data_IF_120446401797
#
_entry.id   IF_120446401797
#
_cell.length_a   1.000
_cell.length_b   1.000
_cell.length_c   1.000
_cell.angle_alpha   90.00
_cell.angle_beta   90.00
_cell.angle_gamma   90.00
#
_symmetry.space_group_name_H-M   'P 1'
#
loop_
_entity.id
_entity.type
_entity.pdbx_description
1 polymer ?
#
# COMPACT_ATOMS: atom_id res chain seq x y z
N UNK A 1 2.95 5.16 -22.12
CA UNK A 1 2.18 5.13 -20.99
C UNK A 1 2.86 5.19 -19.91
N UNK A 2 2.43 5.93 -18.80
CA UNK A 2 3.50 5.69 -16.76
C UNK A 2 3.21 4.85 -17.02
N UNK A 3 3.65 4.34 -15.59
CA UNK A 3 3.81 2.86 -15.01
C UNK A 3 2.78 3.31 -13.82
N UNK A 4 2.26 2.25 -13.89
CA UNK A 4 1.02 2.35 -12.26
C UNK A 4 2.17 1.44 -11.69
N UNK A 5 2.04 1.76 -10.18
CA UNK A 5 2.86 1.04 -9.03
C UNK A 5 1.92 0.90 -7.94
N UNK A 6 1.47 -0.28 -7.37
CA UNK A 6 0.18 -0.37 -5.84
C UNK A 6 1.34 -0.99 -4.60
N UNK A 7 1.22 -0.29 -3.90
CA UNK A 7 1.41 -0.88 -2.98
C UNK A 7 1.16 -1.00 -2.01
N UNK A 8 0.62 -2.18 -1.22
CA UNK A 8 0.02 -2.76 0.16
C UNK A 8 0.69 -3.70 0.62
N UNK A 9 0.62 -3.67 2.06
CA UNK A 9 1.12 -4.02 3.55
C UNK A 9 -0.11 -4.58 4.26
N UNK A 10 0.20 -5.09 5.31
CA UNK A 10 -0.44 -5.18 6.97
C UNK A 10 0.25 -4.22 7.43
N UNK A 11 -1.04 -3.63 8.20
CA UNK A 11 -1.09 -2.25 9.32
C UNK A 11 -0.16 -2.68 10.33
N UNK A 12 1.13 -1.52 10.28
CA UNK A 12 1.78 -1.54 10.96
C UNK A 12 3.10 -1.97 10.61
N UNK A 13 3.63 -2.72 9.07
CA UNK A 13 4.87 -2.59 8.25
C UNK A 13 5.46 -1.86 7.89
N UNK A 14 4.91 -0.42 8.45
CA UNK A 14 5.75 0.68 7.54
C UNK A 14 5.41 1.05 6.54
N UNK A 15 4.77 0.65 5.97
CA UNK A 15 4.20 1.22 4.25
C UNK A 15 4.21 2.62 3.70
N UNK A 16 3.84 3.60 4.78
CA UNK A 16 3.40 4.85 4.67
C UNK A 16 4.89 5.49 4.24
N UNK A 17 5.79 4.88 5.61
CA UNK A 17 7.31 5.65 5.78
C UNK A 17 8.10 5.70 4.22
N UNK A 18 8.22 4.08 4.02
CA UNK A 18 8.73 3.63 2.74
C UNK A 18 8.86 4.32 1.68
N UNK A 19 6.82 4.88 1.84
CA UNK A 19 6.04 5.45 0.50
C UNK A 19 7.18 6.91 0.32
N UNK A 20 6.50 7.72 1.40
CA UNK A 20 7.41 8.55 1.53
C UNK A 20 8.82 9.03 0.71
N UNK A 21 9.60 8.40 1.50
CA UNK A 21 10.84 7.88 1.12
C UNK A 21 11.40 7.97 0.07
N UNK A 22 10.84 7.28 -0.91
CA UNK A 22 10.78 6.51 -2.39
C UNK A 22 10.27 8.17 -2.83
N UNK A 23 8.89 8.73 -2.51
CA UNK A 23 8.83 9.66 -3.21
C UNK A 23 9.61 11.45 -3.31
N UNK A 24 10.01 11.06 -1.98
CA UNK A 24 11.66 11.99 -1.03
C UNK A 24 13.04 12.02 -2.53
N UNK A 25 12.83 10.80 -2.70
CA UNK A 25 13.92 10.96 -4.16
C UNK A 25 14.24 11.15 -5.14
N UNK A 26 15.08 11.67 -5.67
CA UNK A 26 15.52 12.00 -6.86
C UNK A 26 14.77 11.05 -8.27
N UNK A 27 15.35 9.73 -7.47
CA UNK A 27 14.70 8.79 -9.36
C UNK A 27 13.52 8.76 -8.91
N UNK A 28 12.58 9.08 -8.02
CA UNK A 28 10.98 9.08 -7.98
C UNK A 28 10.40 10.04 -8.70
N UNK A 29 11.25 11.41 -9.07
CA UNK A 29 10.89 12.63 -9.45
C UNK A 29 9.71 12.58 -10.79
N UNK A 30 9.51 11.93 -11.68
CA UNK A 30 8.50 11.55 -12.47
C UNK A 30 7.21 10.55 -11.85
N UNK A 31 6.70 10.67 -10.76
CA UNK A 31 5.86 9.45 -9.73
C UNK A 31 5.25 10.00 -8.68
N UNK A 32 3.67 10.25 -9.19
CA UNK A 32 2.74 10.98 -8.28
C UNK A 32 1.84 9.87 -6.98
N UNK A 33 2.11 10.35 -6.55
CA UNK A 33 0.82 9.70 -5.29
C UNK A 33 -0.36 9.83 -5.36
N UNK A 34 -1.23 8.61 -5.42
CA UNK A 34 -2.78 9.15 -5.56
C UNK A 34 -3.38 9.23 -4.33
N UNK A 35 -4.09 10.04 -4.22
CA UNK A 35 -4.71 10.82 -3.29
C UNK A 35 -6.25 9.84 -3.11
N UNK A 36 -6.50 9.12 -2.19
CA UNK A 36 -7.75 8.12 -2.26
C UNK A 36 -8.92 9.35 -1.57
N UNK A 37 -9.83 8.95 -1.71
CA UNK A 37 -11.85 9.49 -1.02
C UNK A 37 -11.70 8.35 -0.12
N UNK A 38 -12.28 9.20 1.04
CA UNK A 38 -12.65 8.58 2.70
C UNK A 38 -13.69 9.11 2.86
N UNK A 39 -14.73 7.86 3.41
CA UNK A 39 -15.37 8.66 4.24
C UNK A 39 -15.35 8.38 5.65
N UNK A 40 -14.09 8.12 6.06
CA UNK A 40 -13.69 8.09 7.68
C UNK A 40 -12.72 9.66 7.66
N UNK A 41 -13.71 10.46 8.93
CA UNK A 41 -13.05 11.48 9.91
C UNK A 41 -11.84 11.41 9.35
N UNK A 42 -11.12 12.80 9.30
CA UNK A 42 -9.93 13.26 9.30
C UNK A 42 -9.59 13.02 10.95
N UNK A 43 -7.98 12.64 10.98
CA UNK A 43 -7.55 12.53 12.07
C UNK A 43 -6.53 13.69 12.18
N UNK A 44 -5.66 14.05 13.51
CA UNK A 44 -5.34 15.91 13.76
C UNK A 44 -4.21 16.12 12.80
N UNK A 45 -3.65 15.32 12.18
CA UNK A 45 -2.46 15.50 11.40
C UNK A 45 -2.79 15.03 10.22
N UNK A 46 -4.03 15.17 9.56
CA UNK A 46 -4.36 14.91 7.94
C UNK A 46 -5.02 15.81 7.55
N UNK A 47 -4.76 16.68 6.45
CA UNK A 47 -5.22 17.47 5.41
C UNK A 47 -5.89 17.26 4.39
N UNK A 48 -7.27 17.72 4.43
CA UNK A 48 -7.96 17.30 3.18
C UNK A 48 -7.41 18.00 1.69
N UNK A 49 -7.42 16.93 0.54
CA UNK A 49 -6.63 16.53 -0.70
C UNK A 49 -5.59 16.68 -0.64
N UNK A 50 -5.30 16.39 0.36
CA UNK A 50 -3.12 16.07 0.50
C UNK A 50 -3.74 14.77 1.30
N UNK A 51 -4.07 14.34 2.65
CA UNK A 51 -4.00 12.73 2.68
C UNK A 51 -5.12 12.19 2.66
N UNK A 52 -6.07 12.63 2.22
CA UNK A 52 -7.44 12.25 2.01
C UNK A 52 -7.95 13.74 0.79
N UNK A 53 -9.12 13.06 0.44
CA UNK A 53 -10.75 13.49 -0.08
C UNK A 53 -11.68 13.39 0.80
N UNK A 54 -11.84 13.67 1.92
CA UNK A 54 -12.70 13.58 2.89
C UNK A 54 -14.05 13.96 2.72
N UNK A 55 -14.83 12.95 2.56
CA UNK A 55 -16.46 13.40 1.82
C UNK A 55 -17.32 12.68 2.73
N UNK A 56 -19.02 13.01 2.42
CA UNK A 56 -19.66 12.06 3.15
C UNK A 56 -19.96 10.71 2.52
N UNK A 57 -20.45 9.89 3.41
CA UNK A 57 -21.12 8.51 2.76
C UNK A 57 -21.53 8.92 1.66
N UNK A 58 -22.65 9.64 1.64
CA UNK A 58 -23.36 9.93 0.40
C UNK A 58 -23.06 9.97 -0.76
N UNK A 59 -22.02 11.17 -0.47
CA UNK A 59 -21.07 11.38 -2.07
C UNK A 59 -20.03 10.83 -2.47
N UNK A 60 -19.78 9.84 -1.47
CA UNK A 60 -18.66 8.72 -1.74
C UNK A 60 -19.49 7.80 -2.72
N UNK A 61 -20.82 7.61 -2.10
CA UNK A 61 -21.55 6.65 -2.55
C UNK A 61 -22.02 6.86 -4.28
N UNK A 62 -22.80 8.49 -4.11
CA UNK A 62 -22.73 8.52 -5.62
C UNK A 62 -21.77 8.53 -6.49
N UNK A 63 -20.39 8.75 -5.83
CA UNK A 63 -18.97 8.46 -7.10
C UNK A 63 -18.78 7.04 -7.51
N UNK A 64 -19.23 6.11 -6.56
CA UNK A 64 -19.67 4.57 -7.01
C UNK A 64 -20.43 4.43 -8.26
N UNK A 65 -21.33 4.92 -7.86
CA UNK A 65 -22.38 5.20 -9.45
C UNK A 65 -22.73 5.66 -10.37
N UNK A 66 -21.05 6.74 -10.34
CA UNK A 66 -21.02 7.43 -11.40
C UNK A 66 -19.97 6.78 -12.07
N UNK A 67 -19.39 5.84 -11.12
CA UNK A 67 -17.83 4.96 -12.12
C UNK A 67 -16.72 5.78 -11.91
N UNK A 68 -16.93 6.75 -11.27
CA UNK A 68 -15.61 7.86 -10.85
C UNK A 68 -14.30 7.17 -9.81
N UNK A 69 -14.67 5.63 -9.46
CA UNK A 69 -13.23 4.94 -8.83
C UNK A 69 -12.88 3.66 -9.93
N UNK A 70 -11.33 3.84 -9.63
CA UNK A 70 -10.71 3.06 -10.56
C UNK A 70 -10.68 1.80 -9.39
N UNK A 71 -10.47 2.07 -7.81
CA UNK A 71 -11.06 0.88 -7.24
C UNK A 71 -11.56 1.49 -6.21
N UNK A 72 -12.36 0.75 -5.53
CA UNK A 72 -13.28 1.20 -3.72
C UNK A 72 -13.28 -0.30 -3.42
N UNK A 73 -13.09 0.13 -2.12
CA UNK A 73 -13.15 -0.82 -0.95
C UNK A 73 -13.84 -0.30 0.25
N UNK A 74 -14.53 -1.16 0.87
CA UNK A 74 -14.74 -0.45 3.23
C UNK A 74 -13.69 -1.67 3.66
N UNK A 75 -12.85 -0.88 4.57
CA UNK A 75 -12.08 -0.75 5.36
C UNK A 75 -12.58 -0.33 6.77
N UNK A 76 -12.49 -1.58 7.51
CA UNK A 76 -13.23 -1.04 9.36
C UNK A 76 -14.53 0.10 9.25
N UNK A 77 -15.64 -0.80 8.60
CA UNK A 77 -16.35 0.51 8.72
C UNK A 77 -16.23 1.72 7.58
N UNK A 78 -15.36 2.10 7.27
CA UNK A 78 -15.34 3.38 6.27
C UNK A 78 -14.81 2.89 4.43
N UNK A 79 -15.31 3.57 3.67
CA UNK A 79 -14.88 3.40 2.49
C UNK A 79 -13.71 4.51 2.13
N UNK A 80 -13.10 4.04 1.04
CA UNK A 80 -11.78 4.10 0.18
C UNK A 80 -11.69 4.55 -1.46
N UNK A 81 -11.38 5.23 -1.82
CA UNK A 81 -11.26 4.74 -3.03
C UNK A 81 -10.58 5.58 -4.04
N UNK A 82 -10.07 5.21 -5.34
CA UNK A 82 -9.12 5.81 -6.10
C UNK A 82 -9.78 6.90 -7.30
N UNK A 83 -9.35 7.88 -7.38
CA UNK A 83 -9.82 8.48 -8.34
C UNK A 83 -9.51 8.09 -9.47
N UNK A 84 -10.52 8.31 -10.96
CA UNK A 84 -9.75 6.95 -12.17
C UNK A 84 -9.24 7.85 -13.16
N UNK A 85 -10.06 9.09 -13.02
CA UNK A 85 -9.77 10.27 -14.09
C UNK A 85 -8.42 10.56 -13.86
N UNK A 86 -7.89 11.08 -12.86
CA UNK A 86 -6.98 11.48 -11.93
C UNK A 86 -5.97 10.46 -12.38
N UNK A 87 -5.96 9.12 -12.15
CA UNK A 87 -4.74 8.32 -12.96
C UNK A 87 -4.49 8.08 -13.99
N UNK A 88 -5.38 7.76 -15.10
CA UNK A 88 -5.33 8.03 -16.40
C UNK A 88 -5.21 8.88 -17.07
N UNK A 89 -5.53 10.47 -16.47
CA UNK A 89 -4.81 11.82 -16.88
C UNK A 89 -2.93 11.79 -16.35
N UNK A 90 -2.56 11.35 -15.25
CA UNK A 90 -1.29 11.37 -15.37
C UNK A 90 -0.31 9.94 -16.46
N UNK A 91 -1.22 9.12 -16.12
CA UNK A 91 -0.58 8.26 -16.60
C UNK A 91 0.07 8.41 -18.21
N UNK A 92 -1.49 8.98 -19.09
CA UNK A 92 -1.78 9.27 -19.99
C UNK A 92 0.12 10.87 -20.23
N UNK A 93 0.22 11.43 -19.57
CA UNK A 93 1.01 12.57 -19.46
C UNK A 93 2.72 11.46 -19.83
N UNK A 94 2.81 9.86 -19.60
CA UNK A 94 3.88 9.30 -19.09
C UNK A 94 4.64 9.48 -17.77
N UNK A 95 3.69 9.81 -17.16
CA UNK A 95 4.18 9.80 -15.73
C UNK A 95 3.79 8.95 -15.05
N UNK A 96 4.34 8.85 -13.59
CA UNK A 96 3.89 7.07 -12.92
C UNK A 96 3.00 7.54 -11.88
N UNK A 97 2.07 6.92 -11.84
CA UNK A 97 1.23 6.66 -10.20
C UNK A 97 1.58 5.80 -9.09
N UNK A 98 2.00 5.86 -8.17
CA UNK A 98 1.76 5.22 -6.89
C UNK A 98 0.72 4.86 -6.14
N UNK A 99 -0.09 4.19 -5.88
CA UNK A 99 -0.94 4.16 -5.61
C UNK A 99 -0.82 3.26 -3.98
N UNK A 100 -1.30 3.73 -2.36
CA UNK A 100 -1.23 3.20 -1.26
C UNK A 100 -2.61 2.73 -1.40
N UNK A 101 -2.86 1.07 -0.79
CA UNK A 101 -3.81 0.59 -0.96
C UNK A 101 -3.98 -0.71 -0.07
N UNK A 102 -5.10 -1.01 0.64
CA UNK A 102 -5.38 -2.16 1.12
C UNK A 102 -5.20 -3.40 0.01
N UNK A 103 -5.25 -4.57 0.79
CA UNK A 103 -5.16 -5.46 -0.06
C UNK A 103 -5.96 -5.55 -1.21
N UNK A 104 -7.57 -5.63 -1.09
CA UNK A 104 -8.52 -6.02 -1.59
C UNK A 104 -8.51 -4.71 -2.82
N UNK A 105 -8.12 -3.46 -2.66
CA UNK A 105 -8.16 -2.43 -3.91
C UNK A 105 -6.80 -2.82 -4.54
N UNK A 106 -5.66 -3.35 -3.87
CA UNK A 106 -4.70 -3.54 -5.17
C UNK A 106 -4.93 -4.96 -6.15
N UNK A 107 -5.90 -5.54 -5.29
CA UNK A 107 -6.41 -7.00 -6.22
C UNK A 107 -7.24 -6.60 -7.32
N UNK A 108 -8.59 -5.80 -6.86
CA UNK A 108 -9.39 -4.71 -8.23
C UNK A 108 -8.46 -4.10 -8.92
N UNK A 109 -7.03 -3.31 -8.63
CA UNK A 109 -5.96 -2.60 -9.87
C UNK A 109 -5.74 -3.40 -10.46
N UNK A 110 -4.89 -4.54 -10.12
CA UNK A 110 -4.36 -5.28 -10.95
C UNK A 110 -5.29 -6.10 -11.59
N UNK A 111 -6.92 -6.61 -11.39
CA UNK A 111 -7.77 -6.77 -11.93
C UNK A 111 -8.01 -5.83 -13.18
N UNK A 112 -8.02 -4.80 -12.87
CA UNK A 112 -8.69 -3.45 -14.29
C UNK A 112 -7.38 -3.11 -14.83
N UNK A 113 -5.84 -3.24 -14.43
CA UNK A 113 -4.66 -2.91 -15.00
C UNK A 113 -3.90 -4.08 -15.02
N UNK A 114 -3.51 -4.52 -15.50
CA UNK A 114 -2.84 -6.23 -15.62
C UNK A 114 -1.36 -5.63 -16.11
N UNK A 115 -1.46 -4.75 -16.04
CA UNK A 115 0.30 -3.81 -16.34
C UNK A 115 0.45 -3.27 -14.99
N UNK A 116 -0.09 -3.09 -14.32
CA UNK A 116 0.09 -2.38 -12.91
C UNK A 116 0.95 -2.93 -11.70
N UNK A 117 2.20 -2.91 -11.20
CA UNK A 117 3.44 -3.32 -10.87
C UNK A 117 3.01 -3.49 -9.24
N UNK A 118 3.05 -4.14 -8.67
CA UNK A 118 2.06 -4.88 -7.68
C UNK A 118 3.12 -4.91 -6.64
N UNK A 119 3.43 -4.47 -5.68
CA UNK A 119 4.67 -4.77 -4.18
C UNK A 119 3.87 -5.27 -2.99
N UNK A 120 4.09 -5.91 -2.02
CA UNK A 120 3.97 -6.49 -1.04
C UNK A 120 4.66 -6.14 0.12
N UNK A 121 4.67 -5.56 1.59
CA UNK A 121 5.44 -5.13 2.21
C UNK A 121 5.64 -5.74 3.27
N UNK A 122 5.89 -6.78 3.78
CA UNK A 122 6.17 -7.70 5.04
C UNK A 122 6.66 -7.72 6.29
N UNK A 123 6.37 -7.57 7.38
CA UNK A 123 7.21 -7.49 8.28
C UNK A 123 8.13 -8.75 8.71
N UNK A 124 9.43 -9.00 9.07
CA UNK A 124 10.12 -9.92 9.25
C UNK A 124 9.73 -11.26 10.09
N UNK A 125 8.90 -10.62 11.04
CA UNK A 125 7.67 -11.80 11.59
C UNK A 125 6.53 -11.25 12.39
N UNK A 126 5.82 -12.21 12.70
CA UNK A 126 4.57 -11.40 13.83
C UNK A 126 5.41 -10.92 15.00
N UNK A 127 6.22 -11.29 15.56
CA UNK A 127 6.53 -10.84 16.93
C UNK A 127 6.88 -8.96 16.51
N UNK A 128 7.43 -9.26 15.52
CA UNK A 128 8.40 -7.55 15.23
C UNK A 128 6.88 -6.40 15.07
N UNK A 129 5.83 -7.31 14.29
CA UNK A 129 4.63 -6.44 14.06
C UNK A 129 3.96 -6.38 15.13
N UNK A 130 3.50 -7.18 15.87
CA UNK A 130 3.38 -7.06 17.72
C UNK A 130 3.85 -5.96 18.19
N UNK A 131 4.94 -6.02 18.42
CA UNK A 131 5.75 -5.02 18.76
C UNK A 131 5.49 -3.78 18.68
N UNK A 132 5.58 -3.56 17.24
CA UNK A 132 5.22 -2.19 16.05
C UNK A 132 3.64 -1.65 16.44
N UNK A 133 2.83 -2.37 16.70
CA UNK A 133 1.57 -2.03 16.93
C UNK A 133 1.20 -1.48 18.79
N UNK A 134 1.97 -2.55 19.35
CA UNK A 134 1.94 -1.77 20.98
C UNK A 134 2.71 -0.44 20.89
N UNK A 135 3.87 -0.27 20.22
CA UNK A 135 4.38 0.97 20.58
C UNK A 135 3.43 2.02 20.11
N UNK A 136 2.70 1.99 19.30
CA UNK A 136 1.84 3.05 18.71
C UNK A 136 0.95 3.49 19.83
N UNK A 137 0.62 2.82 20.89
CA UNK A 137 0.25 3.52 21.97
C UNK A 137 -1.54 4.01 21.77
N UNK A 138 -2.08 3.08 20.71
CA UNK A 138 -3.30 3.49 19.89
C UNK A 138 -3.94 2.69 19.89
N UNK A 139 -3.94 1.35 20.29
CA UNK A 139 -4.59 0.41 19.59
C UNK A 139 -5.18 -0.39 21.39
N UNK A 140 -6.03 -1.27 21.32
CA UNK A 140 -6.10 -2.19 22.95
C UNK A 140 -5.59 -3.72 22.19
N UNK A 141 -5.29 -3.98 23.40
CA UNK A 141 -5.19 -5.60 23.12
C UNK A 141 -6.09 -6.40 21.61
N UNK A 142 -6.85 -6.02 22.21
CA UNK A 142 -8.43 -6.77 21.69
C UNK A 142 -8.12 -6.41 19.74
N UNK A 143 -7.91 -5.10 20.00
CA UNK A 143 -7.84 -4.58 18.66
C UNK A 143 -6.76 -4.99 17.90
N UNK A 144 -5.27 -4.98 18.65
CA UNK A 144 -3.85 -5.67 18.28
C UNK A 144 -4.23 -7.08 17.89
N UNK A 145 -4.54 -7.99 18.46
CA UNK A 145 -5.06 -9.22 18.20
C UNK A 145 -5.55 -9.57 17.01
N UNK A 146 -6.97 -8.58 16.62
CA UNK A 146 -7.71 -8.65 15.21
C UNK A 146 -6.91 -8.23 14.20
N UNK A 147 -5.92 -7.22 14.19
CA UNK A 147 -4.78 -6.66 13.12
C UNK A 147 -4.09 -7.91 12.93
N UNK A 148 -3.48 -8.61 14.08
CA UNK A 148 -2.80 -10.01 13.70
C UNK A 148 -3.20 -11.18 13.01
N UNK A 149 -4.58 -10.96 13.37
CA UNK A 149 -5.20 -12.45 12.46
C UNK A 149 -5.15 -12.37 10.89
N UNK A 150 -6.09 -10.80 11.12
CA UNK A 150 -5.81 -10.00 9.11
C UNK A 150 -4.46 -10.09 8.59
N UNK A 151 -3.42 -9.45 9.06
CA UNK A 151 -1.88 -9.68 8.72
C UNK A 151 -2.14 -10.76 8.16
N UNK A 152 -2.66 -12.28 8.67
CA UNK A 152 -1.94 -13.42 8.48
C UNK A 152 -2.95 -13.80 7.13
N UNK A 153 -3.92 -13.21 7.03
CA UNK A 153 -5.07 -13.57 5.94
C UNK A 153 -3.97 -12.51 4.58
N UNK A 154 -3.94 -11.38 4.98
CA UNK A 154 -3.25 -10.16 4.03
C UNK A 154 -2.11 -10.94 3.17
N UNK A 155 -1.11 -11.53 4.34
CA UNK A 155 0.09 -12.46 4.51
C UNK A 155 -0.12 -13.43 2.76
N UNK A 156 -0.69 -14.47 3.46
CA UNK A 156 -1.64 -15.15 2.33
C UNK A 156 -2.04 -14.93 1.21
N UNK A 157 -2.28 -13.40 0.58
CA UNK A 157 -2.72 -13.09 -0.47
C UNK A 157 -1.40 -12.35 -0.90
N UNK A 158 -1.02 -11.47 -0.40
CA UNK A 158 0.56 -10.50 -0.72
C UNK A 158 1.26 -11.74 -1.16
N UNK A 159 1.38 -12.76 -0.94
CA UNK A 159 2.72 -13.24 -1.21
C UNK A 159 3.04 -13.37 -2.89
N UNK A 160 1.58 -13.38 -3.52
CA UNK A 160 1.94 -13.49 -4.68
C UNK A 160 1.74 -11.98 -6.14
N UNK A 161 1.81 -11.35 -4.90
CA UNK A 161 2.33 -10.19 -5.67
C UNK A 161 3.57 -9.88 -6.87
N UNK A 162 3.85 -9.48 -7.15
CA UNK A 162 4.52 -8.94 -8.31
C UNK A 162 6.19 -9.13 -7.29
N UNK A 163 6.25 -8.42 -6.32
CA UNK A 163 7.64 -8.04 -5.75
C UNK A 163 6.81 -8.71 -4.39
N UNK A 164 7.31 -8.89 -3.00
CA UNK A 164 7.29 -8.64 -1.95
C UNK A 164 8.98 -8.38 -1.37
N UNK A 165 8.49 -7.48 -0.32
CA UNK A 165 9.52 -7.10 0.13
C UNK A 165 9.78 -7.45 1.63
N UNK A 166 10.38 -7.41 2.25
CA UNK A 166 10.39 -7.43 4.07
C UNK A 166 11.41 -6.31 4.85
N UNK A 167 10.32 -5.65 5.60
CA UNK A 167 10.60 -4.35 6.34
C UNK A 167 11.69 -4.69 7.95
N UNK A 168 12.75 -5.59 7.37
CA UNK A 168 13.39 -5.43 8.49
C UNK A 168 13.80 -4.63 8.30
N UNK A 169 15.09 -4.02 7.91
CA UNK A 169 15.44 -2.53 8.25
C UNK A 169 15.18 -1.63 6.77
N UNK A 170 14.60 -0.36 7.23
CA UNK A 170 14.48 0.16 6.78
C UNK A 170 14.97 0.79 5.60
N UNK A 171 16.23 1.55 5.35
CA UNK A 171 17.33 1.78 4.31
C UNK A 171 17.09 0.41 3.43
N UNK A 172 17.83 -0.71 3.92
CA UNK A 172 17.43 -2.19 2.20
C UNK A 172 16.20 -2.18 1.91
N UNK A 173 15.05 -2.30 2.94
CA UNK A 173 14.04 -2.35 2.39
C UNK A 173 13.45 -1.11 1.44
N UNK A 174 13.45 0.45 1.52
CA UNK A 174 13.77 1.13 0.39
C UNK A 174 14.36 0.98 -0.66
N UNK A 175 15.73 0.73 -0.66
CA UNK A 175 16.27 -0.29 -1.95
C UNK A 175 15.72 -0.88 -2.41
N UNK A 176 15.38 -2.07 -2.18
CA UNK A 176 14.55 -2.71 -3.01
C UNK A 176 13.41 -1.92 -3.72
N UNK A 177 12.68 -1.55 -2.60
CA UNK A 177 11.63 -0.92 -3.45
C UNK A 177 11.96 0.03 -4.61
N UNK A 178 13.04 0.83 -4.57
CA UNK A 178 13.59 1.53 -5.80
C UNK A 178 13.85 0.95 -7.15
N UNK A 179 14.35 -0.31 -6.80
CA UNK A 179 15.15 -1.27 -7.72
C UNK A 179 13.69 -1.85 -8.35
N UNK A 180 13.11 -2.50 -7.54
CA UNK A 180 11.92 -3.06 -8.54
C UNK A 180 11.18 -1.70 -9.06
N UNK A 181 10.83 -0.49 -8.48
CA UNK A 181 10.12 0.47 -9.15
C UNK A 181 11.05 1.06 -10.37
N UNK A 182 12.19 1.42 -10.33
CA UNK A 182 12.71 2.22 -11.47
C UNK A 182 13.90 1.55 -11.90
N UNK A 183 14.26 0.28 -11.73
CA UNK A 183 15.51 -0.44 -12.50
C UNK A 183 14.47 -1.83 -12.86
N UNK A 184 15.44 -2.28 -13.67
CA UNK A 184 14.89 -3.71 -14.30
C UNK A 184 15.88 -4.77 -13.49
N UNK A 185 16.72 -4.69 -12.22
CA UNK A 185 17.02 -5.30 -11.93
C UNK A 185 16.20 -5.92 -10.68
N UNK A 186 16.26 -7.31 -10.63
CA UNK A 186 15.22 -7.41 -9.19
C UNK A 186 15.76 -7.11 -8.10
N UNK A 187 15.46 -7.66 -6.95
CA UNK A 187 15.94 -8.03 -5.23
C UNK A 187 17.09 -8.74 -5.74
N UNK A 188 18.28 -8.52 -4.32
CA UNK A 188 19.84 -9.37 -4.84
C UNK A 188 19.25 -10.76 -4.13
N UNK A 189 20.02 -11.78 -4.52
CA UNK A 189 19.96 -12.99 -3.72
C UNK A 189 19.96 -13.28 -1.99
N UNK A 190 20.78 -12.10 -1.60
CA UNK A 190 20.52 -12.22 -0.34
C UNK A 190 19.45 -12.14 0.42
N UNK A 191 18.79 -10.68 -0.63
CA UNK A 191 17.45 -9.97 0.03
C UNK A 191 16.14 -11.10 -0.62
N UNK A 192 16.27 -12.23 -1.18
CA UNK A 192 15.56 -13.02 -1.72
C UNK A 192 15.11 -14.15 -0.65
N UNK A 193 16.60 -14.49 -0.41
CA UNK A 193 16.44 -15.52 0.96
C UNK A 193 15.97 -14.88 2.25
N UNK A 194 16.17 -13.72 2.58
CA UNK A 194 15.48 -12.68 3.99
C UNK A 194 14.14 -12.90 3.60
N UNK A 195 13.18 -12.57 2.39
CA UNK A 195 12.23 -12.89 1.88
C UNK A 195 11.43 -13.72 2.14
N UNK A 196 12.43 -14.99 1.59
CA UNK A 196 11.86 -16.26 1.98
C UNK A 196 11.59 -16.68 2.63
N UNK A 197 12.42 -16.47 3.65
CA UNK A 197 12.58 -17.26 5.72
C UNK A 197 11.52 -16.42 5.97
N UNK A 198 11.37 -14.72 6.02
CA UNK A 198 10.16 -14.08 6.63
C UNK A 198 9.06 -14.55 6.17
N UNK A 199 8.77 -14.94 4.85
CA UNK A 199 7.70 -15.24 4.52
C UNK A 199 7.33 -16.81 5.02
N UNK A 200 7.91 -17.38 5.35
CA UNK A 200 7.81 -18.73 5.90
C UNK A 200 7.56 -18.90 7.20
N UNK A 201 8.41 -18.00 7.94
CA UNK A 201 7.94 -17.74 8.93
C UNK A 201 6.67 -16.88 9.56
N UNK A 202 6.31 -16.53 8.71
CA UNK A 202 4.90 -15.52 8.45
C UNK A 202 3.44 -16.93 8.02
N UNK A 203 3.72 -17.62 7.40
CA UNK A 203 2.51 -18.30 6.47
C UNK A 203 2.25 -20.01 7.82
N UNK A 204 3.64 -20.08 8.39
CA UNK A 204 3.62 -21.26 9.60
C UNK A 204 2.52 -20.81 10.13
#
# INVERSE_FOLDING_TARGET
>A
MGKLFVISAPSGTGKTSLIQAVLEDPVASNTYLGISYTTRKARPKEEDGVSYFFVSQMSFMEKVKNNDFLEYAEVFGNFYGTPKDWVLSVLSKKENVLLELDIQGALQVKKAFPEAKTVFIIPPSYEDLTKRLESRDQDSKTEIAKRLKEARNEVNIGKDFDQVIVNDDFDAALEDLKQFMFTSEGVTNERSEIIKNSLDLLLD
#
